data_IF_668188459696
#
_entry.id   IF_668188459696
#
_cell.length_a   1.000
_cell.length_b   1.000
_cell.length_c   1.000
_cell.angle_alpha   90.00
_cell.angle_beta   90.00
_cell.angle_gamma   90.00
#
_symmetry.space_group_name_H-M   'P 1'
#
loop_
_entity.id
_entity.type
_entity.pdbx_description
1 polymer ?
#
# COMPACT_ATOMS: atom_id res chain seq x y z
N UNK A 1 15.52 7.78 -16.02
CA UNK A 1 16.56 7.30 -15.13
C UNK A 1 15.80 7.73 -13.51
N UNK A 2 16.29 7.30 -12.45
CA UNK A 2 15.63 7.80 -11.11
C UNK A 2 14.85 9.07 -10.58
N UNK A 3 16.09 9.98 -11.41
CA UNK A 3 15.68 11.64 -11.17
C UNK A 3 14.59 11.92 -12.02
N UNK A 4 14.76 11.82 -13.36
CA UNK A 4 13.52 11.69 -14.05
C UNK A 4 11.91 11.56 -13.99
N UNK A 5 11.99 10.30 -13.16
CA UNK A 5 10.89 10.15 -12.13
C UNK A 5 10.98 10.46 -11.06
N UNK A 6 11.32 10.84 -10.26
CA UNK A 6 11.29 11.83 -9.08
C UNK A 6 10.38 13.69 -9.71
N UNK A 7 11.24 13.84 -10.74
CA UNK A 7 10.64 15.35 -11.04
C UNK A 7 9.48 14.80 -11.66
N UNK A 8 9.22 13.89 -12.16
CA UNK A 8 7.76 13.71 -12.95
C UNK A 8 7.10 13.42 -11.68
N UNK A 9 6.89 12.39 -11.02
CA UNK A 9 6.14 12.70 -9.70
C UNK A 9 5.88 14.07 -8.75
N UNK A 10 7.36 14.77 -8.55
CA UNK A 10 6.60 16.23 -8.56
C UNK A 10 6.06 17.28 -8.71
N UNK A 11 6.19 17.16 -10.26
CA UNK A 11 5.22 17.94 -11.05
C UNK A 11 3.85 17.35 -10.75
N UNK A 12 3.53 16.40 -10.95
CA UNK A 12 1.87 15.83 -10.83
C UNK A 12 1.62 16.51 -9.32
N UNK A 13 2.43 16.25 -8.60
CA UNK A 13 2.12 16.82 -7.22
C UNK A 13 1.69 17.84 -6.72
N UNK A 14 2.76 18.60 -7.65
CA UNK A 14 2.30 20.38 -7.79
C UNK A 14 0.94 20.87 -8.44
N UNK A 15 1.14 20.25 -9.93
CA UNK A 15 -0.29 20.41 -10.53
C UNK A 15 -1.39 19.73 -9.74
N UNK A 16 -1.48 18.84 -8.83
CA UNK A 16 -2.88 18.07 -8.23
C UNK A 16 -3.04 19.30 -7.02
N UNK A 17 -1.90 19.86 -6.42
CA UNK A 17 -1.90 20.67 -5.18
C UNK A 17 -2.73 21.85 -5.53
N UNK A 18 -2.46 22.41 -6.73
CA UNK A 18 -3.07 23.78 -7.15
C UNK A 18 -4.36 23.35 -7.55
N UNK A 19 -4.47 22.49 -8.44
CA UNK A 19 -5.71 22.52 -8.85
C UNK A 19 -6.73 22.21 -7.99
N UNK A 20 -6.79 21.42 -6.83
CA UNK A 20 -7.37 20.92 -5.87
C UNK A 20 -7.57 21.90 -4.57
N UNK A 21 -6.45 23.10 -4.98
CA UNK A 21 -6.33 24.60 -3.73
C UNK A 21 -5.75 23.57 -2.62
N UNK A 22 -5.33 22.80 -2.51
CA UNK A 22 -4.87 22.06 -1.25
C UNK A 22 -3.56 22.67 -0.80
N UNK A 23 -2.96 22.21 0.60
CA UNK A 23 -1.81 22.99 1.09
C UNK A 23 -0.38 22.07 0.63
N UNK A 24 0.13 22.69 -0.23
CA UNK A 24 1.12 22.19 -0.92
C UNK A 24 2.00 21.13 -0.24
N UNK A 25 1.58 19.44 -0.67
CA UNK A 25 2.37 18.30 -0.27
C UNK A 25 3.50 18.43 -0.09
N UNK A 26 4.49 17.78 0.92
CA UNK A 26 5.90 17.82 0.92
C UNK A 26 6.55 17.15 -0.55
N UNK A 27 7.32 17.45 -1.10
CA UNK A 27 7.78 16.69 -2.48
C UNK A 27 8.52 15.88 -1.54
N UNK A 28 7.84 14.84 -3.14
CA UNK A 28 9.28 13.35 -2.96
C UNK A 28 10.24 13.54 -3.14
N UNK A 29 11.31 12.44 -2.64
CA UNK A 29 12.47 12.62 -2.26
C UNK A 29 12.94 11.03 -2.92
N UNK A 30 14.39 10.95 -3.27
CA UNK A 30 14.96 9.46 -3.91
C UNK A 30 14.93 8.71 -2.73
N UNK A 31 14.15 8.91 -1.28
CA UNK A 31 14.03 7.72 -0.23
C UNK A 31 12.78 7.41 -0.34
N UNK A 32 11.87 8.04 -1.05
CA UNK A 32 10.14 7.69 -0.88
C UNK A 32 9.71 6.76 -2.26
N UNK A 33 10.86 6.76 -2.97
CA UNK A 33 11.13 5.79 -4.69
C UNK A 33 11.15 4.15 -4.03
N UNK A 34 11.47 4.15 -3.08
CA UNK A 34 11.69 2.58 -2.46
C UNK A 34 10.33 1.86 -1.91
N UNK A 35 9.41 2.41 -2.41
CA UNK A 35 7.86 2.05 -2.07
C UNK A 35 6.96 2.53 -3.08
N UNK A 36 5.63 1.18 -2.92
CA UNK A 36 4.78 1.61 -3.49
C UNK A 36 3.43 1.14 -2.82
N UNK A 37 2.29 1.63 -2.74
CA UNK A 37 1.10 1.74 -2.31
C UNK A 37 0.12 1.21 -3.34
N UNK A 38 -0.87 0.09 -3.53
CA UNK A 38 -2.05 -0.16 -4.18
C UNK A 38 -3.24 -0.02 -3.03
N UNK A 39 -4.00 0.99 -3.49
CA UNK A 39 -5.61 1.02 -2.98
C UNK A 39 -6.31 0.27 -3.63
N UNK A 40 -7.16 -1.18 -3.42
CA UNK A 40 -7.85 -1.41 -3.85
C UNK A 40 -9.01 -2.01 -3.39
N UNK A 41 -9.88 -1.94 -3.71
CA UNK A 41 -11.46 -2.57 -2.54
C UNK A 41 -11.42 -3.76 -2.20
N UNK A 42 -12.15 -4.49 -1.20
CA UNK A 42 -11.96 -6.12 -0.59
C UNK A 42 -12.44 -6.79 -2.18
N UNK A 43 -11.67 -8.09 -1.80
CA UNK A 43 -12.30 -8.62 -3.21
C UNK A 43 -11.80 -8.34 -4.66
N UNK A 44 -11.29 -7.28 -4.64
CA UNK A 44 -10.38 -6.89 -5.77
C UNK A 44 -9.05 -7.46 -6.58
N UNK A 45 -8.69 -8.79 -6.02
CA UNK A 45 -7.66 -9.37 -6.68
C UNK A 45 -6.64 -8.93 -6.04
N UNK A 46 -6.44 -8.00 -4.78
CA UNK A 46 -4.86 -7.54 -3.58
C UNK A 46 -4.11 -8.88 -3.71
N UNK A 47 -4.58 -10.21 -3.31
CA UNK A 47 -3.66 -11.00 -3.79
C UNK A 47 -2.99 -11.67 -4.75
N UNK A 48 -3.48 -11.96 -5.55
CA UNK A 48 -2.93 -11.89 -7.18
C UNK A 48 -1.80 -11.10 -7.24
N UNK A 49 -2.53 -9.44 -7.76
CA UNK A 49 -1.80 -8.47 -7.37
C UNK A 49 -0.23 -8.41 -6.75
N UNK A 50 -0.62 -8.73 -5.24
CA UNK A 50 0.74 -9.35 -4.83
C UNK A 50 2.03 -10.19 -5.56
N UNK A 51 1.23 -11.58 -5.96
CA UNK A 51 1.58 -12.70 -6.45
C UNK A 51 2.26 -12.13 -7.98
N UNK A 52 1.75 -11.18 -8.76
CA UNK A 52 2.13 -10.57 -10.59
C UNK A 52 3.53 -9.63 -9.58
N UNK A 53 3.05 -8.77 -8.65
CA UNK A 53 4.28 -8.20 -8.20
C UNK A 53 5.76 -8.48 -7.71
N UNK A 54 5.44 -9.58 -7.28
CA UNK A 54 7.08 -10.92 -6.61
C UNK A 54 7.61 -10.76 -7.81
N UNK A 55 6.80 -11.69 -8.78
CA UNK A 55 7.37 -12.30 -10.42
C UNK A 55 7.83 -11.04 -10.97
N UNK A 56 6.97 -10.03 -10.82
CA UNK A 56 7.37 -8.84 -11.96
C UNK A 56 8.81 -7.92 -11.01
N UNK A 57 8.73 -8.07 -9.83
CA UNK A 57 9.90 -7.74 -9.29
C UNK A 57 11.38 -8.27 -9.51
N UNK A 58 11.17 -9.68 -9.22
CA UNK A 58 12.13 -10.47 -9.07
C UNK A 58 12.74 -10.71 -10.76
N UNK A 59 11.84 -10.25 -11.90
CA UNK A 59 12.13 -10.38 -13.28
C UNK A 59 13.40 -9.48 -13.46
N UNK A 60 12.26 -8.41 -13.52
CA UNK A 60 13.68 -6.90 -13.17
C UNK A 60 14.78 -7.07 -12.50
N UNK A 61 14.66 -7.65 -10.68
CA UNK A 61 15.76 -7.38 -10.30
C UNK A 61 16.95 -8.39 -10.91
N UNK A 62 16.66 -9.41 -11.36
CA UNK A 62 17.26 -10.45 -12.13
C UNK A 62 17.96 -10.12 -13.27
N UNK A 63 17.34 -9.11 -13.63
CA UNK A 63 18.08 -8.79 -15.12
C UNK A 63 16.76 -8.12 -16.44
N UNK A 64 16.19 -8.78 -16.18
CA UNK A 64 15.08 -8.95 -17.09
C UNK A 64 15.31 -9.40 -18.44
N UNK A 65 15.06 -8.86 -19.48
CA UNK A 65 15.29 -9.06 -20.74
C UNK A 65 16.53 -8.42 -21.34
N UNK A 66 16.91 -7.61 -20.59
CA UNK A 66 18.49 -6.54 -20.57
C UNK A 66 19.76 -7.76 -20.54
N UNK A 67 19.55 -8.50 -19.42
CA UNK A 67 20.51 -8.80 -18.83
C UNK A 67 22.02 -8.20 -17.87
N UNK A 68 20.67 -7.05 -17.33
CA UNK A 68 22.00 -5.89 -16.77
C UNK A 68 21.53 -6.40 -15.14
N UNK A 69 20.95 -7.29 -14.49
CA UNK A 69 20.32 -7.29 -13.53
C UNK A 69 21.72 -8.25 -12.64
N UNK A 70 21.36 -8.01 -11.46
CA UNK A 70 22.81 -9.08 -10.75
C UNK A 70 22.85 -10.65 -10.59
N UNK A 71 21.53 -11.50 -10.91
CA UNK A 71 21.40 -12.30 -10.99
C UNK A 71 20.55 -13.04 -9.98
N UNK A 72 20.77 -12.45 -9.00
CA UNK A 72 20.79 -13.05 -7.38
C UNK A 72 19.44 -12.69 -7.34
N UNK A 73 18.99 -13.42 -6.17
CA UNK A 73 18.17 -12.39 -5.29
C UNK A 73 17.78 -11.52 -4.40
N UNK A 74 17.01 -10.34 -3.72
CA UNK A 74 16.79 -9.99 -2.92
C UNK A 74 16.99 -10.91 -1.63
N UNK A 75 18.10 -10.20 -0.77
CA UNK A 75 18.84 -10.90 0.65
C UNK A 75 17.27 -11.71 1.07
N UNK A 76 16.25 -11.04 1.36
CA UNK A 76 14.61 -11.87 2.03
C UNK A 76 13.75 -11.01 0.74
N UNK A 77 12.57 -11.77 0.92
CA UNK A 77 11.39 -11.82 0.21
C UNK A 77 10.49 -12.41 1.27
N UNK A 78 9.91 -11.38 1.91
CA UNK A 78 8.66 -11.00 2.79
C UNK A 78 7.36 -11.24 2.77
N UNK A 79 6.52 -11.64 2.59
CA UNK A 79 5.33 -11.25 3.02
C UNK A 79 4.75 -10.90 4.55
N UNK A 80 4.31 -9.52 4.79
CA UNK A 80 3.81 -9.13 6.30
C UNK A 80 2.68 -9.33 5.94
N UNK A 81 1.67 -10.03 7.37
CA UNK A 81 0.27 -10.13 7.33
C UNK A 81 -0.31 -9.58 8.54
N UNK A 82 -1.38 -9.27 9.11
CA UNK A 82 -1.66 -8.36 10.19
C UNK A 82 -2.38 -10.19 10.94
N UNK A 83 -1.92 -10.73 11.09
CA UNK A 83 -2.12 -12.06 11.85
C UNK A 83 -1.62 -13.34 10.98
N UNK A 84 -1.71 -14.64 11.81
CA UNK A 84 -1.28 -16.12 12.22
C UNK A 84 -2.62 -17.16 10.15
N UNK A 85 -3.81 -16.51 10.69
CA UNK A 85 -4.57 -16.73 9.94
C UNK A 85 -4.49 -16.07 8.87
N UNK A 86 -4.28 -15.17 7.93
CA UNK A 86 -4.07 -14.33 6.64
C UNK A 86 -2.68 -15.19 6.29
N UNK A 87 -1.61 -15.09 7.18
CA UNK A 87 -0.72 -16.18 7.01
C UNK A 87 -0.64 -17.20 6.08
N UNK A 88 -1.37 -17.92 6.81
CA UNK A 88 -1.69 -19.27 6.51
C UNK A 88 -2.77 -19.47 4.90
N UNK A 89 -3.70 -18.75 5.32
CA UNK A 89 -4.15 -18.17 3.69
C UNK A 89 -3.42 -17.75 2.33
N UNK A 90 -1.92 -17.30 2.84
CA UNK A 90 -0.95 -16.79 1.81
C UNK A 90 -0.47 -18.32 1.40
N UNK A 91 0.20 -19.00 2.05
CA UNK A 91 0.70 -20.27 1.97
C UNK A 91 -0.04 -21.11 0.58
N UNK A 92 -1.14 -20.88 1.01
CA UNK A 92 -2.09 -21.95 0.09
C UNK A 92 -2.27 -21.27 -1.27
N UNK A 93 -2.50 -19.76 -0.97
CA UNK A 93 -2.26 -19.37 -2.19
C UNK A 93 -1.16 -19.07 -3.11
N UNK A 94 -0.20 -18.87 -2.43
CA UNK A 94 1.48 -19.05 -3.36
C UNK A 94 1.61 -20.21 -3.64
N UNK A 95 0.81 -21.20 -3.25
CA UNK A 95 1.15 -22.68 -3.84
C UNK A 95 0.37 -23.29 -5.14
N UNK A 96 -1.25 -22.05 -5.12
CA UNK A 96 -1.91 -22.28 -5.93
C UNK A 96 -1.61 -21.32 -7.06
N UNK A 97 -0.85 -20.09 -6.73
CA UNK A 97 -0.13 -19.49 -7.91
C UNK A 97 0.92 -19.83 -8.56
N UNK A 98 1.80 -20.98 -7.77
CA UNK A 98 2.55 -21.91 -8.56
C UNK A 98 4.13 -21.37 -8.20
N UNK A 99 4.03 -20.93 -7.05
CA UNK A 99 5.55 -20.18 -6.30
C UNK A 99 5.95 -21.77 -5.55
N UNK A 100 7.17 -22.26 -5.78
CA UNK A 100 7.73 -23.49 -5.09
C UNK A 100 8.40 -23.67 -4.04
N UNK A 101 8.74 -22.40 -3.74
CA UNK A 101 9.20 -22.13 -2.34
C UNK A 101 8.64 -20.79 -1.57
N UNK A 102 8.12 -21.33 -1.18
CA UNK A 102 7.57 -20.25 0.36
C UNK A 102 7.33 -21.15 1.41
N UNK A 103 7.34 -20.27 2.63
CA UNK A 103 7.14 -21.00 4.21
C UNK A 103 6.33 -19.65 5.25
N UNK A 104 6.32 -20.17 6.54
CA UNK A 104 6.08 -19.68 7.17
C UNK A 104 7.60 -19.17 8.36
N UNK A 105 7.78 -17.99 8.77
CA UNK A 105 8.34 -17.65 8.92
C UNK A 105 8.47 -18.41 10.30
N UNK A 106 10.29 -18.91 10.44
CA UNK A 106 10.81 -19.30 11.82
C UNK A 106 12.04 -18.53 11.90
N UNK A 107 11.99 -18.15 13.27
CA UNK A 107 13.23 -17.32 13.50
C UNK A 107 14.56 -18.50 14.25
N UNK A 108 14.01 -19.99 13.55
CA UNK A 108 15.77 -20.65 14.48
C UNK A 108 16.09 -21.83 13.30
N UNK A 109 15.30 -21.08 11.80
CA UNK A 109 15.74 -21.70 10.75
C UNK A 109 16.02 -20.79 9.57
N UNK A 110 16.93 -20.86 8.82
CA UNK A 110 17.34 -20.09 7.98
C UNK A 110 16.38 -20.86 6.65
N UNK A 111 16.15 -20.56 5.01
CA UNK A 111 15.34 -20.65 4.01
C UNK A 111 16.22 -21.65 3.61
N UNK A 112 16.09 -22.68 3.19
CA UNK A 112 16.34 -23.49 2.22
C UNK A 112 16.90 -23.29 1.20
N UNK A 113 16.62 -22.36 0.23
CA UNK A 113 16.64 -22.25 -0.85
C UNK A 113 16.59 -20.52 -0.93
N UNK A 114 17.68 -19.72 -1.76
CA UNK A 114 17.55 -18.24 -2.22
C UNK A 114 16.17 -17.76 -2.86
N UNK A 115 15.78 -16.61 -2.36
CA UNK A 115 14.49 -16.27 -3.06
C UNK A 115 13.45 -17.47 -2.66
N UNK A 116 13.15 -18.11 -1.55
CA UNK A 116 12.35 -18.31 -1.06
C UNK A 116 11.11 -17.11 0.00
N UNK A 117 9.73 -17.61 -0.34
CA UNK A 117 9.23 -16.30 0.41
C UNK A 117 8.67 -16.89 1.75
N UNK A 118 8.85 -16.18 3.02
CA UNK A 118 8.81 -15.94 4.27
C UNK A 118 7.26 -14.90 4.55
N UNK A 119 6.52 -15.79 4.75
CA UNK A 119 5.29 -15.34 5.44
C UNK A 119 5.28 -15.30 6.85
N UNK A 120 5.26 -13.75 7.33
CA UNK A 120 5.38 -13.66 9.10
C UNK A 120 4.01 -12.70 8.69
N UNK A 121 3.74 -13.15 9.95
CA UNK A 121 2.54 -12.02 10.94
C UNK A 121 3.51 -11.14 11.91
N UNK A 122 2.80 -10.17 11.66
CA UNK A 122 3.57 -8.60 12.58
C UNK A 122 3.84 -8.78 13.67
N UNK A 123 2.85 -9.85 14.83
CA UNK A 123 3.18 -9.73 15.89
C UNK A 123 4.09 -10.19 16.49
N UNK A 124 4.66 -11.17 15.26
CA UNK A 124 6.37 -12.22 15.18
C UNK A 124 7.50 -10.75 15.07
N UNK A 125 7.18 -9.59 15.04
CA UNK A 125 8.43 -8.17 15.19
C UNK A 125 7.98 -7.61 15.96
N UNK A 126 9.42 -7.62 16.95
CA UNK A 126 9.35 -6.97 17.49
C UNK A 126 11.08 -5.56 17.26
N UNK A 127 10.86 -4.75 18.07
CA UNK A 127 12.16 -3.93 18.28
C UNK A 127 13.39 -4.95 19.06
N UNK A 128 13.37 -5.71 20.34
CA UNK A 128 14.15 -6.58 19.95
C UNK A 128 13.14 -7.81 20.41
N UNK A 129 14.61 -9.13 20.21
CA UNK A 129 13.86 -10.41 20.21
C UNK A 129 13.11 -10.89 21.42
N UNK A 130 12.32 -11.72 20.91
CA UNK A 130 11.96 -12.32 22.48
C UNK A 130 11.51 -13.97 22.67
N UNK A 131 11.05 -14.92 23.22
CA UNK A 131 10.70 -15.95 23.01
C UNK A 131 9.85 -16.36 21.59
N UNK A 132 8.72 -15.27 21.27
CA UNK A 132 7.90 -15.40 20.28
C UNK A 132 8.24 -14.20 19.47
N UNK A 133 9.11 -13.31 19.09
CA UNK A 133 9.05 -12.29 18.62
C UNK A 133 11.14 -12.12 18.16
N UNK A 134 10.89 -11.81 16.74
CA UNK A 134 12.15 -11.39 16.00
C UNK A 134 12.55 -10.01 16.14
N UNK A 135 13.79 -9.47 16.75
CA UNK A 135 14.18 -8.07 16.30
C UNK A 135 14.19 -7.76 15.06
N UNK A 136 13.27 -7.12 14.34
CA UNK A 136 13.68 -6.10 13.12
C UNK A 136 14.95 -5.73 12.40
N UNK A 137 15.89 -5.60 13.44
CA UNK A 137 17.13 -5.48 12.95
C UNK A 137 17.44 -6.55 12.32
N UNK A 138 17.20 -7.88 12.99
CA UNK A 138 17.57 -9.31 11.88
C UNK A 138 17.50 -9.35 10.26
N UNK A 139 16.29 -8.73 10.17
CA UNK A 139 16.08 -8.40 8.51
C UNK A 139 16.54 -7.32 7.78
N UNK A 140 17.54 -6.75 8.46
CA UNK A 140 18.49 -5.65 7.79
C UNK A 140 19.23 -6.27 6.30
N UNK A 141 18.48 -5.93 5.38
CA UNK A 141 19.47 -5.81 4.05
C UNK A 141 18.50 -5.36 2.78
N UNK A 142 19.31 -5.74 1.15
CA UNK A 142 18.04 -5.33 0.70
C UNK A 142 16.42 -6.36 0.50
N UNK A 143 15.75 -5.89 0.73
CA UNK A 143 14.73 -6.79 0.73
C UNK A 143 13.37 -6.72 0.08
N UNK A 144 12.83 -7.78 -0.19
CA UNK A 144 11.27 -7.06 -0.87
C UNK A 144 10.15 -7.35 0.10
N UNK A 145 9.70 -6.27 -0.01
CA UNK A 145 8.54 -6.48 1.04
C UNK A 145 7.58 -6.31 0.42
N UNK A 146 6.12 -7.34 1.38
CA UNK A 146 5.01 -7.23 0.62
C UNK A 146 4.16 -6.89 2.14
N UNK A 147 3.44 -5.69 1.89
CA UNK A 147 2.32 -5.36 3.40
C UNK A 147 1.00 -5.51 2.77
N UNK A 148 0.37 -7.43 3.42
CA UNK A 148 -0.93 -7.11 3.31
C UNK A 148 -1.89 -6.33 4.42
N UNK A 149 -2.65 -6.20 4.33
CA UNK A 149 -3.61 -4.81 5.14
C UNK A 149 -2.66 -3.38 5.48
N UNK A 150 -2.20 -3.00 4.92
CA UNK A 150 -0.67 -2.23 5.37
C UNK A 150 -1.38 -0.97 6.09
N UNK A 151 -2.62 -0.65 6.32
CA UNK A 151 -3.48 0.58 6.81
C UNK A 151 -3.80 -0.07 8.50
N UNK A 152 -3.00 -1.80 9.26
CA UNK A 152 -3.19 -1.54 10.05
C UNK A 152 -1.99 -1.60 10.60
N UNK A 153 -2.06 -1.63 11.89
CA UNK A 153 -0.68 -0.98 12.93
C UNK A 153 -1.01 1.01 12.81
N UNK A 154 -1.54 1.64 12.03
CA UNK A 154 -1.79 3.16 12.29
C UNK A 154 -2.84 3.54 13.86
N UNK A 155 -3.47 2.82 14.42
CA UNK A 155 -3.80 2.86 15.68
C UNK A 155 -2.65 2.78 16.83
N UNK A 156 -3.08 3.30 18.03
CA UNK A 156 -2.60 3.56 18.84
C UNK A 156 -1.21 2.38 19.07
N UNK A 157 0.03 2.87 18.73
CA UNK A 157 1.22 2.05 18.30
C UNK A 157 1.56 2.30 17.11
N UNK A 158 1.04 3.05 16.16
CA UNK A 158 1.06 3.05 14.69
C UNK A 158 2.80 3.62 14.56
N UNK A 159 3.33 4.51 15.35
CA UNK A 159 4.68 4.94 15.31
C UNK A 159 5.74 3.95 15.14
N UNK A 160 5.60 2.66 16.30
CA UNK A 160 6.69 1.98 16.29
C UNK A 160 6.15 1.05 14.97
N UNK A 161 5.14 0.23 14.66
CA UNK A 161 4.93 -0.16 13.16
C UNK A 161 5.58 -0.15 12.50
N UNK A 162 4.99 1.60 12.01
CA UNK A 162 5.87 1.94 10.88
C UNK A 162 7.21 2.52 10.91
N UNK A 163 7.99 2.42 12.31
CA UNK A 163 9.56 2.49 11.97
C UNK A 163 9.96 1.13 11.65
N UNK A 164 9.23 0.04 12.32
CA UNK A 164 9.90 -1.52 11.56
C UNK A 164 9.60 -1.62 10.69
N UNK A 165 8.58 -1.32 10.18
CA UNK A 165 8.45 -1.35 8.72
C UNK A 165 9.25 -0.25 7.71
N UNK A 166 9.41 0.34 7.63
CA UNK A 166 11.15 1.23 7.33
C UNK A 166 11.86 0.50 7.80
N UNK A 167 12.89 0.15 8.32
CA UNK A 167 13.63 -0.59 8.60
C UNK A 167 13.99 -1.57 7.85
N UNK A 168 12.70 -2.68 7.63
CA UNK A 168 12.39 -3.51 7.01
C UNK A 168 13.20 -4.07 5.35
N UNK A 169 12.59 -1.98 5.23
CA UNK A 169 12.89 -1.18 3.47
C UNK A 169 13.90 -0.65 3.58
N UNK A 170 14.81 -0.11 4.46
CA UNK A 170 15.48 0.74 4.20
C UNK A 170 17.16 0.48 3.57
N UNK A 171 16.85 -0.84 3.04
CA UNK A 171 17.85 -0.73 1.81
C UNK A 171 17.57 -1.61 0.33
N UNK A 172 15.98 -1.92 0.55
CA UNK A 172 14.85 -2.65 -0.29
C UNK A 172 14.12 -1.92 -0.37
N UNK A 173 13.04 -2.96 -1.30
CA UNK A 173 11.63 -2.14 -1.80
C UNK A 173 10.32 -2.62 -1.31
N UNK A 174 9.33 -1.85 -1.34
CA UNK A 174 7.94 -2.39 -0.26
C UNK A 174 6.94 -2.21 -1.19
N UNK A 175 5.78 -3.33 -1.38
CA UNK A 175 4.70 -2.80 -2.05
C UNK A 175 3.80 -3.16 -1.08
N UNK A 176 2.95 -1.88 -0.77
CA UNK A 176 1.47 -2.16 0.25
C UNK A 176 0.60 -2.03 -0.33
N UNK A 177 -0.62 -2.46 0.05
CA UNK A 177 -1.92 -3.09 -0.31
C UNK A 177 -2.94 -2.87 0.79
N UNK A 178 -3.75 -2.16 0.63
CA UNK A 178 -5.09 -2.36 1.55
C UNK A 178 -6.09 -1.39 0.46
N UNK A 179 -7.62 -1.98 0.94
CA UNK A 179 -8.49 -1.29 0.84
C UNK A 179 -9.16 -0.40 1.26
N UNK A 180 -8.70 0.45 2.70
CA UNK A 180 -8.75 1.00 3.32
C UNK A 180 -7.34 2.34 4.15
N UNK A 181 -6.86 2.82 2.97
CA UNK A 181 -6.04 3.76 3.25
C UNK A 181 -6.27 4.62 3.89
N UNK A 182 -7.26 5.28 3.47
CA UNK A 182 -7.90 6.49 4.09
C UNK A 182 -8.03 6.67 5.81
N UNK A 183 -7.89 5.09 6.09
CA UNK A 183 -7.49 4.99 7.69
C UNK A 183 -6.46 5.48 8.26
N UNK A 184 -5.43 5.60 7.23
CA UNK A 184 -3.73 5.44 7.65
C UNK A 184 -3.88 7.03 7.14
N UNK A 185 -3.89 8.07 6.51
CA UNK A 185 -3.62 9.05 6.11
C UNK A 185 -4.12 10.38 6.67
N UNK A 186 -5.65 10.01 7.78
CA UNK A 186 -6.29 10.56 8.31
C UNK A 186 -6.36 10.27 9.94
N UNK A 187 -6.33 10.69 10.95
CA UNK A 187 -6.76 10.35 12.19
C UNK A 187 -8.07 10.19 12.58
N UNK A 188 -8.69 8.65 11.87
CA UNK A 188 -10.21 8.27 12.15
C UNK A 188 -11.33 9.18 11.08
N UNK A 189 -11.23 9.10 9.90
CA UNK A 189 -11.89 9.76 9.17
C UNK A 189 -12.81 8.31 8.90
N UNK A 190 -14.29 8.47 9.14
CA UNK A 190 -14.84 7.58 9.08
C UNK A 190 -15.92 7.60 7.44
N UNK A 191 -15.98 6.52 6.67
CA UNK A 191 -16.69 6.72 5.10
C UNK A 191 -17.77 8.13 4.86
N UNK A 192 -18.16 8.42 6.55
CA UNK A 192 -19.36 9.21 6.02
C UNK A 192 -18.64 10.70 6.48
N UNK A 193 -16.87 10.84 7.53
CA UNK A 193 -16.59 11.67 7.13
C UNK A 193 -15.89 12.39 6.15
N UNK A 194 -15.23 11.13 5.20
CA UNK A 194 -14.32 11.82 3.94
C UNK A 194 -15.55 11.93 3.00
N UNK A 195 -17.17 11.35 3.03
CA UNK A 195 -17.71 11.54 1.84
C UNK A 195 -18.38 12.98 1.91
N UNK A 196 -18.65 13.19 3.66
CA UNK A 196 -18.94 14.75 4.26
C UNK A 196 -17.94 16.06 3.68
N UNK A 197 -16.53 15.42 3.88
CA UNK A 197 -15.04 16.28 3.44
C UNK A 197 -15.24 16.57 1.62
N UNK A 198 -15.71 15.64 0.98
CA UNK A 198 -15.74 15.59 -0.43
C UNK A 198 -16.94 16.25 -0.68
N UNK A 199 -18.21 16.32 0.11
CA UNK A 199 -19.50 17.10 -0.47
C UNK A 199 -19.17 18.28 -0.15
N UNK A 200 -18.13 18.55 0.91
CA UNK A 200 -17.92 20.34 1.46
C UNK A 200 -16.84 20.38 0.70
N UNK A 201 -16.28 19.81 -0.14
CA UNK A 201 -14.92 20.34 -1.32
C UNK A 201 -15.76 20.69 -2.83
N UNK A 202 -17.21 20.03 -3.26
CA UNK A 202 -17.81 20.19 -3.83
C UNK A 202 -18.59 21.10 -3.84
N UNK A 203 -19.15 21.42 -2.66
CA UNK A 203 -20.45 22.28 -2.40
C UNK A 203 -19.36 24.15 -2.47
N UNK A 204 -18.23 23.99 -1.96
CA UNK A 204 -17.28 25.43 -1.79
C UNK A 204 -16.82 25.57 -3.37
N UNK A 205 -17.40 24.62 -4.47
CA UNK A 205 -16.93 24.79 -6.08
C UNK A 205 -17.91 25.49 -6.71
N UNK A 206 -19.22 24.77 -6.13
CA UNK A 206 -20.83 25.22 -6.50
C UNK A 206 -21.09 26.33 -6.47
N UNK A 207 -20.88 27.09 -4.93
CA UNK A 207 -21.19 27.59 -3.76
C UNK A 207 -19.72 28.38 -3.26
N UNK A 208 -19.47 29.51 -3.99
CA UNK A 208 -17.93 29.74 -3.44
C UNK A 208 -17.91 30.83 -2.32
N UNK A 209 -19.06 31.65 -2.50
CA UNK A 209 -19.40 32.39 -1.14
C UNK A 209 -20.25 31.85 0.16
N UNK A 210 -20.70 30.75 -0.13
CA UNK A 210 -21.15 29.65 1.28
C UNK A 210 -20.63 28.72 2.08
N UNK A 211 -21.02 28.77 2.90
CA UNK A 211 -19.85 27.83 3.47
C UNK A 211 -21.15 26.54 3.90
N UNK A 212 -20.51 25.72 3.78
CA UNK A 212 -21.19 23.97 3.71
C UNK A 212 -22.45 24.20 4.85
N UNK A 213 -22.24 24.23 5.98
CA UNK A 213 -22.94 24.45 7.20
C UNK A 213 -24.12 25.27 7.26
N UNK A 214 -24.09 26.68 5.66
CA UNK A 214 -25.24 27.42 5.61
C UNK A 214 -26.09 26.93 4.60
N UNK A 215 -25.91 25.72 3.75
CA UNK A 215 -26.47 25.07 3.03
C UNK A 215 -27.52 24.52 3.56
N UNK A 216 -28.85 24.27 2.93
CA UNK A 216 -30.17 23.95 3.22
C UNK A 216 -30.04 22.39 3.17
N UNK A 217 -31.26 21.07 3.77
CA UNK A 217 -31.24 19.88 3.37
C UNK A 217 -31.13 20.00 2.20
N UNK A 218 -32.14 19.94 1.34
CA UNK A 218 -32.37 19.77 0.13
C UNK A 218 -30.54 20.21 -0.78
N UNK A 219 -29.99 21.36 -0.86
CA UNK A 219 -29.16 21.36 -1.52
C UNK A 219 -27.78 20.13 -1.21
N UNK A 220 -28.05 20.12 0.03
CA UNK A 220 -26.96 19.07 0.62
C UNK A 220 -27.33 17.66 -0.18
N UNK A 221 -28.85 17.24 0.27
CA UNK A 221 -29.03 15.85 -0.87
C UNK A 221 -28.75 16.40 -2.28
N UNK A 222 -28.90 17.04 -2.84
CA UNK A 222 -28.63 17.35 -4.36
C UNK A 222 -27.06 16.86 -4.44
N UNK A 223 -26.88 17.83 -3.83
CA UNK A 223 -24.89 17.27 -3.90
C UNK A 223 -24.35 16.12 -3.76
N UNK A 224 -25.23 15.18 -2.67
CA UNK A 224 -24.84 13.57 -2.32
C UNK A 224 -25.46 12.87 -3.61
N UNK A 225 -26.54 12.96 -4.16
CA UNK A 225 -26.87 12.53 -5.32
C UNK A 225 -25.90 12.74 -6.52
N UNK A 226 -26.02 13.63 -6.85
CA UNK A 226 -24.63 14.38 -7.85
C UNK A 226 -23.12 13.08 -7.30
N UNK A 227 -23.18 12.98 -6.68
CA UNK A 227 -21.83 12.15 -6.24
C UNK A 227 -21.95 10.74 -6.34
N UNK A 228 -22.83 10.30 -6.29
CA UNK A 228 -23.64 9.23 -6.50
C UNK A 228 -23.77 8.66 -7.75
N UNK A 229 -24.12 9.36 -8.29
CA UNK A 229 -24.13 9.06 -9.73
C UNK A 229 -23.07 8.97 -10.40
N UNK A 230 -21.76 9.86 -10.26
CA UNK A 230 -20.48 10.00 -10.93
C UNK A 230 -20.10 8.87 -10.06
N UNK A 231 -20.07 8.50 -9.14
CA UNK A 231 -19.74 7.30 -8.54
C UNK A 231 -20.05 5.65 -9.64
N UNK A 232 -21.68 5.62 -9.73
CA UNK A 232 -22.41 4.86 -10.82
C UNK A 232 -21.89 4.92 -12.25
N UNK A 233 -21.74 5.82 -12.94
CA UNK A 233 -20.94 6.17 -14.28
C UNK A 233 -19.34 5.48 -14.39
N UNK A 234 -18.61 5.69 -13.38
CA UNK A 234 -17.27 4.85 -13.43
C UNK A 234 -17.53 3.87 -13.40
N UNK A 235 -18.01 3.47 -12.24
CA UNK A 235 -18.57 1.51 -11.94
C UNK A 235 -18.62 0.84 -13.23
N UNK A 236 -19.90 1.80 -14.36
CA UNK A 236 -20.28 0.82 -15.63
C UNK A 236 -19.37 1.58 -16.45
N UNK A 237 -18.62 2.49 -16.53
CA UNK A 237 -17.39 2.56 -17.57
C UNK A 237 -16.45 1.10 -17.44
N UNK A 238 -15.98 1.37 -15.93
CA UNK A 238 -14.79 0.06 -15.82
C UNK A 238 -15.61 -1.49 -16.34
N UNK A 239 -16.74 -1.40 -16.29
CA UNK A 239 -17.59 -2.94 -16.63
C UNK A 239 -17.48 -2.92 -18.10
N UNK A 240 -17.83 -1.94 -18.52
CA UNK A 240 -17.14 -1.70 -20.18
C UNK A 240 -16.49 -1.89 -20.75
N UNK A 241 -15.48 -1.49 -20.21
CA UNK A 241 -13.76 -1.69 -20.61
C UNK A 241 -13.25 -3.14 -20.43
N UNK A 242 -13.98 -3.60 -19.68
CA UNK A 242 -13.19 -5.22 -19.10
C UNK A 242 -14.38 -6.42 -19.60
N UNK A 243 -15.58 -6.50 -20.46
CA UNK A 243 -16.53 -7.39 -20.75
C UNK A 243 -16.13 -7.15 -22.67
#
# INVERSE_FOLDING_TARGET
KPQDLLNGLNAELKAYSEEEGAEPFRPYTADDLNKIAYWSATGSGKTLLLHVNIRQYLHYYRGGNTGTGSGAYPDKIIILTPNEGLSRQHLEELSLSGFSFHRLFDKNRAPDFPGTIEVIDVNKLGDEGGDKTVAVDAFEGDNLVLVDEGHRGTSSGAGAWLARREKLVSKGFAFEYSATFSQAVGKGMTVEKAEEELLKKKAKRIFPDRQWRTLSGDEKAQLSLSLAEQKRARSDAVKETYA
#
